data_IF_812110586159
#
_entry.id   IF_812110586159
#
_cell.length_a   1.000
_cell.length_b   1.000
_cell.length_c   1.000
_cell.angle_alpha   90.00
_cell.angle_beta   90.00
_cell.angle_gamma   90.00
#
_symmetry.space_group_name_H-M   'P 1'
#
loop_
_entity.id
_entity.type
_entity.pdbx_description
1 polymer ?
#
# COMPACT_ATOMS: atom_id res chain seq x y z
N UNK A 1 15.10 6.60 21.55
CA UNK A 1 15.33 7.69 20.52
C UNK A 1 15.67 6.18 19.12
N UNK A 2 13.84 5.86 18.82
CA UNK A 2 13.77 5.17 18.14
C UNK A 2 14.30 6.35 16.33
N UNK A 3 15.51 5.65 16.01
CA UNK A 3 16.14 6.57 14.36
C UNK A 3 14.52 5.48 13.79
N UNK A 4 13.48 6.15 13.24
CA UNK A 4 12.89 5.96 12.18
C UNK A 4 13.91 5.53 11.09
N UNK A 5 14.36 4.52 10.70
CA UNK A 5 15.40 4.29 9.14
C UNK A 5 13.90 4.39 8.31
N UNK A 6 13.27 5.47 8.38
CA UNK A 6 12.53 5.41 6.86
C UNK A 6 13.72 4.84 5.74
N UNK A 7 14.05 3.79 5.43
CA UNK A 7 14.91 3.08 4.29
C UNK A 7 14.29 3.64 2.74
N UNK A 8 15.20 4.84 2.29
CA UNK A 8 14.47 5.93 1.28
C UNK A 8 14.79 4.85 0.39
N UNK A 9 13.33 3.67 -0.32
CA UNK A 9 13.26 3.62 -2.14
C UNK A 9 13.66 4.76 -2.81
N UNK A 10 14.64 4.09 -3.76
CA UNK A 10 14.98 4.62 -4.67
C UNK A 10 13.48 5.45 -5.32
N UNK A 11 13.83 6.69 -5.94
CA UNK A 11 12.32 7.46 -6.16
C UNK A 11 12.02 7.23 -7.27
N UNK A 12 12.64 6.48 -8.25
CA UNK A 12 12.65 5.49 -9.27
C UNK A 12 11.80 4.07 -8.60
N UNK A 13 11.97 3.28 -8.20
CA UNK A 13 11.13 1.98 -7.86
C UNK A 13 9.95 2.60 -7.15
N UNK A 14 9.81 3.99 -6.45
CA UNK A 14 8.20 4.15 -6.19
C UNK A 14 7.34 5.02 -7.15
N UNK A 15 7.87 5.69 -8.16
CA UNK A 15 7.63 6.04 -9.16
C UNK A 15 7.25 4.79 -10.07
N UNK A 16 8.20 3.47 -10.24
CA UNK A 16 7.59 2.02 -10.80
C UNK A 16 6.33 1.44 -10.06
N UNK A 17 6.57 1.60 -8.98
CA UNK A 17 5.12 0.91 -8.16
C UNK A 17 3.78 1.83 -8.24
N UNK A 18 4.05 3.40 -8.61
CA UNK A 18 3.27 4.10 -9.14
C UNK A 18 2.33 3.67 -10.30
N UNK A 19 3.19 3.58 -11.14
CA UNK A 19 2.64 3.08 -12.87
C UNK A 19 2.30 2.14 -12.90
N UNK A 20 3.01 0.71 -11.88
CA UNK A 20 2.50 -0.33 -11.92
C UNK A 20 0.78 -0.31 -10.88
N UNK A 21 0.77 0.11 -10.48
CA UNK A 21 -0.41 0.19 -9.31
C UNK A 21 -1.74 0.92 -10.67
N UNK A 22 -1.22 1.92 -11.07
CA UNK A 22 -1.99 2.97 -12.18
C UNK A 22 -2.35 2.15 -13.36
N UNK A 23 -1.46 1.10 -13.83
CA UNK A 23 -1.79 -0.22 -15.01
C UNK A 23 -2.67 -0.49 -14.50
N UNK A 24 -2.81 -1.61 -13.10
CA UNK A 24 -4.07 -2.30 -13.13
C UNK A 24 -5.39 -1.92 -12.48
N UNK A 25 -4.93 -0.57 -11.92
CA UNK A 25 -6.64 0.26 -11.94
C UNK A 25 -7.12 0.80 -13.50
N UNK A 26 -6.22 1.15 -13.94
CA UNK A 26 -6.80 1.38 -15.44
C UNK A 26 -7.34 0.28 -15.86
N UNK A 27 -6.93 -1.06 -16.56
CA UNK A 27 -7.61 -2.35 -16.64
C UNK A 27 -8.74 -2.08 -15.75
N UNK A 28 -8.82 -2.23 -14.23
CA UNK A 28 -9.86 -1.87 -13.17
C UNK A 28 -11.45 -1.22 -13.90
N UNK A 29 -10.78 0.02 -14.37
CA UNK A 29 -11.76 1.00 -15.28
C UNK A 29 -12.07 0.76 -16.19
N UNK A 30 -11.30 0.14 -17.12
CA UNK A 30 -11.58 0.08 -18.60
C UNK A 30 -12.67 -1.43 -18.43
N UNK A 31 -12.67 -2.41 -17.54
CA UNK A 31 -13.70 -3.38 -17.76
C UNK A 31 -12.71 -5.06 -18.16
N UNK A 32 -11.77 -4.53 -18.17
CA UNK A 32 -10.51 -5.68 -18.61
C UNK A 32 -9.88 -6.28 -17.85
N UNK A 33 -9.68 -5.87 -16.02
CA UNK A 33 -9.01 -6.25 -14.67
C UNK A 33 -9.25 -7.87 -14.73
N UNK A 34 -8.56 -8.29 -14.77
CA UNK A 34 -8.59 -9.85 -13.98
C UNK A 34 -8.17 -9.66 -12.36
N UNK A 35 -8.91 -10.99 -11.54
CA UNK A 35 -8.64 -11.24 -10.23
C UNK A 35 -7.47 -10.89 -9.71
N UNK A 36 -6.20 -11.62 -10.40
CA UNK A 36 -4.71 -11.01 -10.22
C UNK A 36 -4.78 -9.68 -10.44
N UNK A 37 -4.94 -9.00 -11.60
CA UNK A 37 -4.97 -7.43 -11.45
C UNK A 37 -5.34 -6.69 -10.04
N UNK A 38 -6.15 -6.86 -9.70
CA UNK A 38 -6.75 -6.41 -7.99
C UNK A 38 -5.95 -7.07 -7.32
N UNK A 39 -5.69 -8.05 -7.04
CA UNK A 39 -5.13 -8.77 -5.90
C UNK A 39 -3.59 -8.24 -5.90
N UNK A 40 -3.06 -8.30 -7.34
CA UNK A 40 -1.83 -7.10 -7.29
C UNK A 40 -1.36 -5.78 -7.34
N UNK A 41 -2.68 -4.74 -7.72
CA UNK A 41 -3.17 -3.97 -7.47
C UNK A 41 -2.84 -3.32 -5.54
N UNK A 42 -3.59 -4.09 -5.04
CA UNK A 42 -3.99 -4.04 -3.67
C UNK A 42 -2.93 -4.35 -2.78
N UNK A 43 -2.05 -5.64 -3.18
CA UNK A 43 -0.74 -5.38 -2.45
C UNK A 43 0.38 -4.49 -2.89
N UNK A 44 0.12 -4.06 -4.21
CA UNK A 44 1.55 -2.71 -4.35
C UNK A 44 1.15 -1.65 -3.58
N UNK A 45 0.03 -1.07 -3.31
CA UNK A 45 -0.68 -0.48 -2.67
C UNK A 45 -0.22 -0.10 -1.07
N UNK A 46 -0.61 -1.43 -0.61
CA UNK A 46 -0.22 -1.78 0.50
C UNK A 46 1.34 -1.81 1.29
N UNK A 47 1.89 -1.72 0.00
CA UNK A 47 3.77 -2.01 0.00
C UNK A 47 4.53 -0.31 0.33
N UNK A 48 3.64 0.20 -1.03
CA UNK A 48 3.77 1.58 -0.87
C UNK A 48 3.47 2.30 0.52
N UNK A 49 2.06 2.15 1.13
CA UNK A 49 1.66 2.62 2.22
C UNK A 49 2.42 2.31 3.66
N UNK A 50 2.90 1.27 3.54
CA UNK A 50 3.95 0.44 4.71
C UNK A 50 5.34 1.37 4.66
N UNK A 51 6.07 1.54 3.60
CA UNK A 51 6.75 1.87 3.31
C UNK A 51 6.69 3.55 3.69
N UNK A 52 5.80 4.50 2.94
CA UNK A 52 5.72 6.14 3.80
C UNK A 52 4.79 6.09 4.67
N UNK A 53 4.40 5.20 5.50
CA UNK A 53 3.75 4.92 6.90
C UNK A 53 4.13 3.53 7.84
N UNK A 54 5.71 3.83 8.27
CA UNK A 54 6.01 2.20 8.78
C UNK A 54 5.18 1.83 10.01
N UNK A 55 4.46 0.96 9.85
CA UNK A 55 3.08 0.44 11.24
C UNK A 55 1.90 0.75 10.84
N UNK A 56 1.98 1.65 9.77
CA UNK A 56 0.66 2.07 9.42
C UNK A 56 -0.90 0.94 9.78
N UNK A 57 -0.40 0.04 9.04
CA UNK A 57 -1.66 -0.94 9.61
C UNK A 57 -1.60 -1.83 10.87
N UNK A 58 -0.35 -1.64 11.74
CA UNK A 58 -0.89 -2.18 12.81
C UNK A 58 -1.24 -1.23 13.49
N UNK A 59 -1.01 0.14 13.50
CA UNK A 59 -1.74 0.97 14.18
C UNK A 59 -3.49 1.18 13.74
N UNK A 60 -3.63 0.96 12.63
CA UNK A 60 -4.84 1.11 12.22
C UNK A 60 -5.62 -0.34 12.89
N UNK A 61 -4.95 -1.26 13.18
CA UNK A 61 -5.33 -2.54 13.59
C UNK A 61 -6.07 -2.57 15.22
N UNK A 62 -4.89 -2.40 15.99
CA UNK A 62 -5.26 -1.23 17.04
C UNK A 62 -5.91 -0.70 17.67
N UNK A 63 -6.34 0.59 16.74
CA UNK A 63 -7.37 1.38 16.93
C UNK A 63 -8.56 0.83 16.87
N UNK A 64 -8.82 -0.41 15.92
CA UNK A 64 -9.66 -0.65 15.52
C UNK A 64 -10.42 -1.59 16.85
N UNK A 65 -9.39 -2.34 17.30
CA UNK A 65 -9.76 -3.25 18.64
C UNK A 65 -9.55 -2.59 19.87
N UNK A 66 -9.23 -1.62 19.80
CA UNK A 66 -9.58 -0.43 21.18
C UNK A 66 -10.94 0.12 21.12
N UNK A 67 -12.06 0.83 19.84
CA UNK A 67 -12.84 1.13 19.52
C UNK A 67 -13.92 -0.07 19.60
N UNK A 68 -13.60 -1.13 19.80
CA UNK A 68 -14.57 -2.11 19.67
C UNK A 68 -14.45 -3.13 21.27
N UNK A 69 -13.57 -2.39 22.23
CA UNK A 69 -13.52 -2.84 23.71
C UNK A 69 -14.13 -1.57 24.54
N UNK A 70 -14.27 -0.74 23.72
CA UNK A 70 -14.98 0.78 24.54
C UNK A 70 -16.62 0.41 24.30
#
# INVERSE_FOLDING_TARGET
MTQSNAKEWPKSAVETLDQEIGTRIRRLSDGTATAQDVSEATRLIRERADYMMPGIFQRLRQQRAEKKAS
#
